data_IF_518750584185
#
_entry.id   IF_518750584185
#
_cell.length_a   1.000
_cell.length_b   1.000
_cell.length_c   1.000
_cell.angle_alpha   90.00
_cell.angle_beta   90.00
_cell.angle_gamma   90.00
#
_symmetry.space_group_name_H-M   'P 1'
#
loop_
_entity.id
_entity.type
_entity.pdbx_description
1 polymer ?
#
# COMPACT_ATOMS: atom_id res chain seq x y z
N UNK A 1 4.76 -10.24 -34.28
CA UNK A 1 4.55 -9.94 -32.61
C UNK A 1 3.89 -8.65 -32.86
N UNK A 2 2.57 -8.26 -34.09
CA UNK A 2 1.40 -7.38 -33.74
C UNK A 2 0.08 -7.52 -33.47
N UNK A 3 -0.08 -9.15 -33.62
CA UNK A 3 -1.70 -9.55 -33.07
C UNK A 3 -1.95 -9.58 -32.20
N UNK A 4 -1.26 -10.06 -30.78
CA UNK A 4 -1.21 -10.26 -29.38
C UNK A 4 -1.81 -8.66 -29.38
N UNK A 5 -0.81 -7.60 -29.03
CA UNK A 5 -1.64 -6.49 -28.31
C UNK A 5 -2.96 -5.79 -29.02
N UNK A 6 -3.52 -6.09 -30.70
CA UNK A 6 -4.72 -5.97 -31.01
C UNK A 6 -5.85 -6.69 -30.35
N UNK A 7 -5.67 -8.27 -29.92
CA UNK A 7 -6.23 -9.16 -29.16
C UNK A 7 -6.91 -8.58 -27.99
N UNK A 8 -5.83 -7.76 -27.26
CA UNK A 8 -5.97 -7.21 -25.92
C UNK A 8 -6.56 -5.78 -25.94
N UNK A 9 -6.67 -5.58 -26.85
CA UNK A 9 -7.18 -4.13 -26.56
C UNK A 9 -8.68 -4.59 -27.38
N UNK A 10 -8.71 -5.59 -28.41
CA UNK A 10 -10.89 -6.25 -28.54
C UNK A 10 -11.06 -6.77 -27.23
N UNK A 11 -10.51 -7.31 -26.55
CA UNK A 11 -10.83 -8.08 -24.86
C UNK A 11 -10.99 -6.80 -24.44
N UNK A 12 -10.45 -5.83 -23.94
CA UNK A 12 -10.51 -4.83 -23.11
C UNK A 12 -11.76 -3.76 -23.29
N UNK A 13 -11.84 -3.64 -24.81
CA UNK A 13 -13.17 -2.73 -25.14
C UNK A 13 -14.05 -3.78 -24.75
N UNK A 14 -14.58 -4.52 -25.10
CA UNK A 14 -15.64 -6.48 -25.18
C UNK A 14 -15.51 -5.96 -23.58
N UNK A 15 -15.27 -6.17 -22.98
CA UNK A 15 -15.22 -6.12 -21.31
C UNK A 15 -15.68 -4.87 -20.80
N UNK A 16 -15.03 -3.43 -21.53
CA UNK A 16 -15.66 -2.12 -21.16
C UNK A 16 -17.23 -1.61 -21.31
N UNK A 17 -17.09 -2.58 -22.69
CA UNK A 17 -18.62 -2.70 -23.29
C UNK A 17 -19.44 -3.78 -22.67
N UNK A 18 -19.43 -4.60 -21.77
CA UNK A 18 -19.86 -5.03 -20.81
C UNK A 18 -20.56 -4.34 -19.59
N UNK A 19 -19.92 -3.90 -19.58
CA UNK A 19 -19.88 -3.08 -17.62
C UNK A 19 -20.29 -1.93 -18.45
N UNK A 20 -20.66 -1.01 -19.82
CA UNK A 20 -21.41 0.00 -19.41
C UNK A 20 -22.73 -0.35 -19.94
N UNK A 21 -23.22 -1.16 -20.64
CA UNK A 21 -24.32 -2.08 -20.68
C UNK A 21 -25.02 -2.30 -19.54
N UNK A 22 -24.16 -2.84 -18.47
CA UNK A 22 -25.11 -3.53 -17.07
C UNK A 22 -25.56 -2.42 -16.45
N UNK A 23 -25.08 -1.22 -16.32
CA UNK A 23 -25.47 -0.04 -15.72
C UNK A 23 -27.04 1.07 -16.17
N UNK A 24 -27.38 0.22 -17.32
CA UNK A 24 -28.14 0.67 -18.46
C UNK A 24 -29.38 0.67 -18.04
N UNK A 25 -29.99 -0.85 -17.52
CA UNK A 25 -31.38 -1.49 -17.78
C UNK A 25 -31.85 -1.40 -16.07
N UNK A 26 -32.11 -0.49 -15.64
CA UNK A 26 -33.41 0.01 -15.02
C UNK A 26 -34.65 0.29 -16.06
N UNK A 27 -35.37 -0.68 -15.70
CA UNK A 27 -36.81 -0.66 -16.36
C UNK A 27 -37.57 0.34 -15.34
N UNK A 28 -38.40 1.21 -15.96
CA UNK A 28 -39.41 2.07 -15.52
C UNK A 28 -40.61 1.55 -14.54
N UNK A 29 -40.67 0.72 -13.69
CA UNK A 29 -41.91 0.23 -12.77
C UNK A 29 -42.71 0.97 -13.24
N UNK A 30 -44.21 0.59 -13.80
CA UNK A 30 -45.13 1.70 -13.67
C UNK A 30 -45.90 1.48 -12.71
N UNK A 31 -46.24 3.20 -12.39
CA UNK A 31 -46.97 3.21 -10.89
C UNK A 31 -48.56 2.84 -10.39
N UNK A 32 -48.51 2.34 -10.02
CA UNK A 32 -50.09 1.70 -9.52
C UNK A 32 -50.73 2.55 -9.51
N UNK A 33 -52.35 2.94 -9.70
CA UNK A 33 -53.37 4.06 -9.62
C UNK A 33 -53.49 4.17 -7.96
N UNK A 34 -53.61 5.13 -7.61
CA UNK A 34 -54.05 5.53 -6.27
C UNK A 34 -55.95 5.04 -5.63
N UNK A 35 -55.60 4.25 -4.89
CA UNK A 35 -57.21 4.44 -3.95
C UNK A 35 -57.06 5.55 -3.03
N UNK A 36 -58.27 6.55 -2.98
CA UNK A 36 -58.04 7.33 -2.77
C UNK A 36 -58.98 6.74 -0.90
N UNK A 37 -58.31 6.84 0.04
CA UNK A 37 -58.97 6.19 1.27
C UNK A 37 -58.16 7.00 2.57
N UNK A 38 -58.81 7.67 3.19
CA UNK A 38 -57.74 8.11 4.42
C UNK A 38 -58.05 7.06 5.69
N UNK A 39 -56.62 6.14 5.33
CA UNK A 39 -56.78 5.00 6.41
C UNK A 39 -55.69 6.35 7.27
N UNK A 40 -56.84 6.30 8.49
CA UNK A 40 -56.49 7.29 10.09
C UNK A 40 -54.87 5.96 9.91
N UNK A 41 -53.89 6.48 9.80
CA UNK A 41 -52.47 6.07 10.57
C UNK A 41 -52.85 5.74 11.80
N UNK A 42 -53.03 4.74 12.02
CA UNK A 42 -53.22 4.17 13.53
C UNK A 42 -51.87 3.73 13.77
N UNK A 43 -50.90 5.28 14.33
CA UNK A 43 -49.67 4.92 14.87
C UNK A 43 -50.05 4.65 16.58
N UNK A 44 -49.78 3.95 16.94
CA UNK A 44 -50.16 2.96 17.89
C UNK A 44 -50.57 1.82 18.30
N UNK A 45 -50.17 0.67 17.79
CA UNK A 45 -50.28 -0.53 18.22
C UNK A 45 -49.55 -1.82 17.46
N UNK A 46 -48.24 -1.50 16.58
CA UNK A 46 -46.85 -2.31 16.57
C UNK A 46 -45.47 -1.89 16.95
N UNK A 47 -45.48 -1.14 17.52
CA UNK A 47 -44.36 -0.17 18.16
C UNK A 47 -43.83 -1.87 19.46
N UNK A 48 -43.24 -2.66 18.56
CA UNK A 48 -42.96 -3.57 19.23
C UNK A 48 -41.55 -4.12 19.19
N UNK A 49 -40.51 -2.73 19.29
CA UNK A 49 -39.58 -2.46 19.22
C UNK A 49 -38.82 -2.97 20.87
N UNK A 50 -38.30 -4.33 21.16
CA UNK A 50 -37.73 -4.56 22.33
C UNK A 50 -36.34 -3.96 22.14
N UNK A 51 -36.66 -3.47 23.77
CA UNK A 51 -35.04 -2.74 24.24
C UNK A 51 -34.01 -3.27 23.87
N UNK A 52 -33.88 -4.38 23.56
CA UNK A 52 -33.01 -4.99 22.66
C UNK A 52 -32.24 -5.06 21.19
N UNK A 53 -33.69 -4.38 20.57
CA UNK A 53 -33.67 -4.06 19.18
C UNK A 53 -33.25 -2.74 19.22
N UNK A 54 -33.74 -1.62 20.19
CA UNK A 54 -33.11 -0.16 20.35
C UNK A 54 -31.65 0.14 20.27
N UNK A 55 -31.56 -1.08 21.06
CA UNK A 55 -29.32 -1.14 21.26
C UNK A 55 -28.91 -1.84 20.26
N UNK A 56 -29.26 -2.98 19.53
CA UNK A 56 -28.85 -3.10 17.83
C UNK A 56 -28.90 -1.85 17.09
N UNK A 57 -29.86 -1.67 17.20
CA UNK A 57 -30.10 -0.42 15.80
C UNK A 57 -29.33 0.54 15.82
N UNK A 58 -28.63 1.39 17.65
CA UNK A 58 -27.82 2.01 17.61
C UNK A 58 -26.56 1.76 17.62
N UNK A 59 -26.04 0.25 17.64
CA UNK A 59 -25.02 0.01 17.14
C UNK A 59 -24.65 0.24 15.62
N UNK A 60 -25.36 -0.39 14.88
CA UNK A 60 -25.40 -0.10 13.55
C UNK A 60 -25.61 0.77 12.92
N UNK A 61 -26.31 2.21 13.95
CA UNK A 61 -26.45 3.43 13.65
C UNK A 61 -25.11 4.08 13.40
N UNK A 62 -24.46 4.24 14.38
CA UNK A 62 -22.75 4.15 14.90
C UNK A 62 -22.44 3.80 13.49
N UNK A 63 -21.97 2.22 13.02
CA UNK A 63 -21.44 2.19 11.67
C UNK A 63 -21.97 2.46 10.92
N UNK A 64 -22.72 3.04 10.30
CA UNK A 64 -23.47 4.00 9.49
C UNK A 64 -22.74 5.37 9.35
N UNK A 65 -23.19 5.77 10.20
CA UNK A 65 -23.43 7.21 10.62
C UNK A 65 -21.55 7.63 10.61
N UNK A 66 -21.00 6.54 11.16
CA UNK A 66 -19.37 7.04 11.59
C UNK A 66 -18.62 6.41 10.02
N UNK A 67 -19.36 6.51 8.95
CA UNK A 67 -19.01 5.96 7.69
C UNK A 67 -17.16 6.64 7.43
N UNK A 68 -16.68 7.56 8.57
CA UNK A 68 -15.22 7.89 8.59
C UNK A 68 -14.62 7.62 9.66
N UNK A 69 -15.23 7.48 10.95
CA UNK A 69 -14.45 6.96 11.93
C UNK A 69 -13.38 6.07 12.26
N UNK A 70 -12.43 6.27 11.87
CA UNK A 70 -11.46 5.00 12.04
C UNK A 70 -11.26 3.71 13.15
N UNK A 71 -11.87 4.12 13.82
CA UNK A 71 -11.93 2.90 15.24
C UNK A 71 -13.29 2.05 15.34
N UNK A 72 -14.56 2.48 14.54
CA UNK A 72 -15.74 1.76 14.87
C UNK A 72 -16.06 1.73 16.57
N UNK A 73 -15.11 2.48 17.77
CA UNK A 73 -15.30 2.13 18.71
C UNK A 73 -16.54 2.15 19.53
N UNK A 74 -17.64 3.15 19.18
CA UNK A 74 -18.69 3.49 19.78
C UNK A 74 -19.62 2.51 19.61
N UNK A 75 -19.65 1.86 18.02
CA UNK A 75 -20.49 0.75 17.35
C UNK A 75 -20.17 -0.93 18.09
N UNK A 76 -18.72 -1.08 18.25
CA UNK A 76 -18.43 -1.71 19.60
C UNK A 76 -18.81 -1.67 21.06
N UNK A 77 -18.93 -0.26 21.08
CA UNK A 77 -19.28 -0.04 22.50
C UNK A 77 -20.85 -0.58 22.68
N UNK A 78 -21.41 0.13 21.36
CA UNK A 78 -22.70 -0.14 21.90
C UNK A 78 -23.43 -1.79 21.53
N UNK A 79 -22.29 -2.78 21.14
CA UNK A 79 -23.01 -3.92 21.15
C UNK A 79 -22.16 -4.59 22.20
N UNK A 80 -21.44 -4.60 22.84
CA UNK A 80 -20.77 -4.71 24.05
C UNK A 80 -21.98 -4.35 24.87
N UNK A 81 -22.51 -3.44 24.94
CA UNK A 81 -23.70 -3.11 26.00
C UNK A 81 -24.70 -3.59 26.23
N UNK A 82 -25.08 -4.11 24.85
CA UNK A 82 -26.29 -4.95 24.43
C UNK A 82 -26.24 -6.64 25.09
N UNK A 83 -25.36 -6.88 24.71
CA UNK A 83 -24.22 -8.26 25.21
C UNK A 83 -24.70 -8.14 26.88
N UNK A 84 -23.88 -7.03 27.64
CA UNK A 84 -24.32 -7.23 28.87
C UNK A 84 -25.46 -7.13 29.49
N UNK A 85 -26.18 -6.16 28.59
CA UNK A 85 -27.57 -6.13 29.26
C UNK A 85 -28.78 -7.10 28.79
N UNK A 86 -28.59 -7.69 27.89
CA UNK A 86 -29.54 -8.95 27.19
C UNK A 86 -28.77 -9.73 26.62
N UNK A 87 -28.17 -10.79 27.91
CA UNK A 87 -27.48 -12.03 27.42
C UNK A 87 -27.94 -13.04 26.89
N UNK A 88 -29.55 -12.77 26.54
CA UNK A 88 -30.35 -14.13 26.09
C UNK A 88 -31.04 -13.50 24.72
N UNK A 89 -30.86 -12.26 24.00
CA UNK A 89 -31.45 -11.56 23.35
C UNK A 89 -31.26 -12.31 21.99
N UNK A 90 -32.20 -11.87 21.07
CA UNK A 90 -31.95 -12.80 19.76
C UNK A 90 -30.72 -12.33 18.77
N UNK A 91 -30.57 -10.88 19.23
CA UNK A 91 -29.18 -10.05 18.24
C UNK A 91 -28.15 -10.39 18.78
N UNK A 92 -27.48 -11.21 20.45
CA UNK A 92 -26.90 -11.86 20.84
C UNK A 92 -25.34 -11.99 19.90
N UNK A 93 -25.65 -12.82 19.20
CA UNK A 93 -24.31 -13.69 18.08
C UNK A 93 -24.52 -13.25 17.12
N UNK A 94 -25.23 -11.96 16.51
CA UNK A 94 -24.82 -10.73 15.49
C UNK A 94 -24.21 -9.75 16.36
N UNK A 95 -24.41 -9.16 17.45
CA UNK A 95 -23.69 -8.08 18.06
C UNK A 95 -21.97 -8.75 18.30
N UNK A 96 -21.82 -10.35 19.38
CA UNK A 96 -20.64 -10.73 18.97
C UNK A 96 -19.67 -10.51 18.08
N UNK A 97 -20.35 -11.42 17.07
CA UNK A 97 -19.98 -11.59 15.27
C UNK A 97 -19.19 -10.10 14.76
N UNK A 98 -19.92 -8.66 15.37
CA UNK A 98 -19.74 -7.77 14.46
C UNK A 98 -18.53 -6.96 15.47
N UNK A 99 -18.55 -7.39 17.27
CA UNK A 99 -17.25 -6.86 17.88
C UNK A 99 -16.21 -7.25 17.39
N UNK A 100 -16.07 -8.65 17.16
CA UNK A 100 -14.81 -9.70 16.86
C UNK A 100 -14.48 -9.18 15.30
N UNK A 101 -15.21 -8.57 14.09
CA UNK A 101 -15.15 -7.92 13.29
C UNK A 101 -14.61 -6.62 13.07
N UNK A 102 -14.85 -6.14 14.32
CA UNK A 102 -14.41 -4.80 14.19
C UNK A 102 -13.16 -4.59 14.52
N UNK A 103 -12.68 -5.85 15.86
CA UNK A 103 -11.28 -5.66 16.68
C UNK A 103 -10.23 -6.42 15.49
N UNK A 104 -10.78 -7.40 14.18
CA UNK A 104 -10.05 -7.84 13.21
C UNK A 104 -9.80 -6.53 12.17
N UNK A 105 -10.74 -5.84 11.99
CA UNK A 105 -10.73 -4.61 11.18
C UNK A 105 -9.79 -3.94 12.06
N UNK A 106 -9.55 -3.47 13.41
CA UNK A 106 -8.33 -2.52 13.77
C UNK A 106 -7.12 -3.02 13.79
N UNK A 107 -7.23 -4.18 14.30
CA UNK A 107 -5.85 -4.79 14.18
C UNK A 107 -4.97 -5.55 12.83
N UNK A 108 -5.90 -5.12 12.03
CA UNK A 108 -5.40 -5.30 10.14
C UNK A 108 -4.93 -3.64 9.91
N UNK A 109 -5.56 -2.52 10.01
CA UNK A 109 -5.04 -1.42 9.91
C UNK A 109 -4.05 -1.29 10.89
N UNK A 110 -3.35 -1.27 12.04
CA UNK A 110 -2.63 -1.06 12.69
C UNK A 110 -1.27 -2.09 12.33
N UNK A 111 -1.63 -3.16 11.67
CA UNK A 111 -0.59 -3.99 11.04
C UNK A 111 -0.40 -3.30 9.68
N UNK A 112 -1.29 -2.99 8.57
CA UNK A 112 -0.98 -2.14 7.81
C UNK A 112 -0.29 -0.76 7.71
N UNK A 113 -0.43 0.07 8.99
CA UNK A 113 0.34 1.04 9.64
C UNK A 113 2.42 0.92 9.83
N UNK A 114 2.18 -0.64 10.59
CA UNK A 114 3.00 -0.70 10.62
C UNK A 114 4.08 -1.08 9.27
N UNK A 115 3.41 -1.97 8.63
CA UNK A 115 4.36 -2.50 7.26
C UNK A 115 4.85 -1.53 6.87
N UNK A 116 3.45 -0.36 6.29
CA UNK A 116 4.05 1.31 5.73
C UNK A 116 5.50 1.96 6.47
N UNK A 117 4.76 2.06 7.66
CA UNK A 117 6.20 2.21 8.60
C UNK A 117 7.48 1.91 8.55
N UNK A 118 7.72 0.58 7.90
CA UNK A 118 9.04 -0.67 7.99
C UNK A 118 9.19 -0.56 6.61
N UNK A 119 8.13 -0.59 5.55
CA UNK A 119 8.45 -0.57 4.15
C UNK A 119 9.22 0.94 3.50
N UNK A 120 8.99 2.09 4.52
CA UNK A 120 9.49 3.56 4.08
C UNK A 120 10.92 3.68 4.62
N UNK A 121 11.04 2.84 6.18
CA UNK A 121 12.44 2.89 6.60
C UNK A 121 13.23 1.52 5.38
N UNK A 122 12.76 0.79 5.10
CA UNK A 122 13.30 0.10 4.51
C UNK A 122 13.89 0.77 2.89
N UNK A 123 13.38 1.44 2.26
CA UNK A 123 13.54 2.51 1.27
C UNK A 123 14.29 3.61 1.37
N UNK A 124 14.10 4.17 2.29
CA UNK A 124 15.19 5.10 3.14
C UNK A 124 16.72 4.45 3.12
N UNK A 125 16.66 3.47 4.06
CA UNK A 125 17.87 2.45 4.17
C UNK A 125 18.56 2.39 2.94
N UNK A 126 17.81 2.18 1.77
CA UNK A 126 18.04 1.35 0.25
C UNK A 126 19.03 2.65 -0.58
N UNK A 127 17.98 3.50 -0.05
CA UNK A 127 18.12 4.99 -0.91
C UNK A 127 20.32 5.31 -0.13
N UNK A 128 19.81 5.49 1.02
CA UNK A 128 21.57 5.63 1.04
C UNK A 128 22.61 4.95 1.12
N UNK A 129 22.16 3.44 1.07
CA UNK A 129 22.90 2.37 0.64
C UNK A 129 23.63 2.76 -0.56
N UNK A 130 22.68 2.96 -1.47
CA UNK A 130 22.81 3.45 -3.19
C UNK A 130 23.43 4.71 -3.48
N UNK A 131 23.85 5.75 -2.72
CA UNK A 131 24.37 6.68 -2.42
C UNK A 131 26.07 6.46 -2.01
N UNK A 132 25.93 5.48 -1.28
CA UNK A 132 27.37 5.11 -0.48
C UNK A 132 28.06 4.24 -1.56
N UNK A 133 26.84 3.25 -2.20
CA UNK A 133 27.35 2.55 -3.46
C UNK A 133 27.88 3.36 -4.02
N UNK A 134 27.48 4.30 -5.21
CA UNK A 134 27.86 5.68 -5.67
C UNK A 134 29.17 6.23 -5.52
N UNK A 135 28.77 6.84 -4.30
CA UNK A 135 30.54 7.71 -3.49
C UNK A 135 31.39 6.71 -3.40
N UNK A 136 31.32 5.20 -2.91
CA UNK A 136 32.41 4.60 -3.13
C UNK A 136 33.02 3.73 -4.52
N UNK A 137 32.44 4.11 -5.00
CA UNK A 137 32.69 3.63 -7.00
C UNK A 137 33.22 4.87 -7.53
N UNK A 138 33.23 6.04 -7.19
CA UNK A 138 33.81 7.31 -7.31
C UNK A 138 35.11 7.40 -7.43
N UNK A 139 35.23 7.39 -5.80
CA UNK A 139 36.32 7.35 -4.66
C UNK A 139 37.60 5.79 -5.57
N UNK A 140 36.86 4.59 -5.96
CA UNK A 140 37.82 3.67 -6.47
C UNK A 140 37.70 4.09 -7.72
N UNK A 141 37.57 5.02 -8.68
CA UNK A 141 37.60 4.96 -9.95
C UNK A 141 38.53 5.96 -10.15
N UNK A 142 38.49 7.14 -8.78
CA UNK A 142 39.58 8.04 -8.94
C UNK A 142 40.70 7.48 -8.29
N UNK A 143 40.95 7.01 -7.60
CA UNK A 143 42.17 6.00 -6.74
C UNK A 143 42.76 5.02 -7.91
N UNK A 144 41.90 4.79 -8.55
CA UNK A 144 42.10 3.74 -9.77
C UNK A 144 43.22 4.66 -11.10
N UNK A 145 42.16 5.60 -11.20
CA UNK A 145 43.29 6.39 -12.54
C UNK A 145 44.32 7.09 -11.95
N UNK A 146 44.31 7.36 -10.41
CA UNK A 146 45.82 7.76 -9.90
C UNK A 146 46.78 7.39 -9.77
N UNK A 147 46.47 5.49 -9.25
CA UNK A 147 47.50 4.71 -9.60
C UNK A 147 48.05 3.88 -10.94
N UNK A 148 46.95 4.47 -11.71
CA UNK A 148 47.47 3.47 -13.31
C UNK A 148 48.57 5.15 -13.85
N UNK A 149 48.36 6.23 -13.87
CA UNK A 149 49.55 7.98 -13.81
C UNK A 149 50.14 7.48 -13.20
N UNK A 150 50.13 6.81 -11.60
CA UNK A 150 51.64 6.86 -10.86
C UNK A 150 52.28 5.93 -11.39
N UNK A 151 51.70 4.47 -11.90
CA UNK A 151 52.41 3.16 -12.43
C UNK A 151 53.35 3.90 -14.03
N UNK A 152 52.43 4.73 -14.93
CA UNK A 152 53.18 4.74 -16.23
C UNK A 152 54.33 6.28 -15.91
N UNK A 153 53.93 6.64 -14.59
CA UNK A 153 54.96 7.84 -14.48
C UNK A 153 56.31 6.64 -14.15
N UNK A 154 56.42 5.72 -13.15
CA UNK A 154 57.46 4.96 -12.72
C UNK A 154 58.38 4.31 -13.71
N UNK A 155 56.81 3.91 -14.87
CA UNK A 155 57.35 3.21 -15.90
C UNK A 155 58.49 3.68 -17.03
N UNK A 156 57.96 5.20 -16.95
CA UNK A 156 58.93 6.28 -18.04
C UNK A 156 60.31 6.49 -17.10
N UNK A 157 59.86 6.88 -15.49
CA UNK A 157 61.12 6.78 -14.80
C UNK A 157 62.64 6.18 -15.03
N UNK A 158 62.09 4.83 -14.91
CA UNK A 158 62.61 3.31 -14.99
C UNK A 158 63.46 3.29 -16.07
N UNK A 159 62.38 3.37 -17.37
CA UNK A 159 63.12 3.49 -18.87
C UNK A 159 64.23 4.53 -19.09
N UNK A 160 63.98 5.61 -18.18
CA UNK A 160 65.29 6.52 -17.96
C UNK A 160 66.26 6.37 -17.21
N UNK A 161 66.45 5.86 -16.26
CA UNK A 161 67.40 5.18 -15.22
C UNK A 161 68.49 4.24 -16.14
N UNK A 162 68.17 3.13 -16.66
CA UNK A 162 68.21 2.47 -18.04
C UNK A 162 69.44 2.98 -18.85
N UNK A 163 68.72 4.30 -19.41
CA UNK A 163 69.65 4.53 -20.54
C UNK A 163 70.02 5.62 -19.69
N UNK A 164 70.57 6.33 -18.13
CA UNK A 164 71.15 6.46 -17.67
C UNK A 164 72.70 5.80 -17.50
N UNK A 165 72.25 4.41 -16.93
CA UNK A 165 73.09 3.32 -16.62
C UNK A 165 73.66 2.83 -17.74
N UNK A 166 73.33 2.70 -19.03
CA UNK A 166 74.24 2.26 -19.98
C UNK A 166 74.86 3.52 -20.66
N UNK A 167 74.88 4.98 -20.83
CA UNK A 167 75.99 5.52 -20.49
C UNK A 167 76.93 5.92 -19.79
N UNK A 168 76.71 5.69 -18.52
CA UNK A 168 77.50 5.44 -17.31
C UNK A 168 78.44 4.52 -17.91
N UNK A 169 78.05 3.20 -18.10
CA UNK A 169 78.49 1.79 -18.32
C UNK A 169 79.81 2.24 -19.95
N UNK A 170 79.01 2.64 -21.03
CA UNK A 170 79.81 3.47 -21.86
C UNK A 170 80.84 4.15 -21.61
N UNK A 171 80.69 5.18 -20.93
CA UNK A 171 81.53 6.15 -20.75
C UNK A 171 82.56 5.69 -19.68
N UNK A 172 82.20 4.50 -18.73
CA UNK A 172 83.44 3.78 -18.29
C UNK A 172 84.30 2.70 -18.80
N UNK A 173 84.05 2.25 -20.04
CA UNK A 173 84.89 1.40 -20.78
C UNK A 173 85.38 2.63 -21.64
N UNK A 174 85.03 3.38 -22.21
CA UNK A 174 85.57 4.67 -22.96
C UNK A 174 86.89 5.05 -22.57
N UNK A 175 86.98 5.10 -20.49
CA UNK A 175 88.25 5.86 -20.06
C UNK A 175 89.15 4.32 -19.63
N UNK A 176 88.81 3.81 -19.78
CA UNK A 176 89.93 2.04 -19.41
C UNK A 176 90.84 1.55 -20.76
#
# INVERSE_FOLDING_TARGET
>A
MPDITRQILRLTAALLLALLCACAQTVPRPAPPLPSDPHVLQEGLFNFSSEDTDCFARGLDFLENEGAAPEGGKAREAFAELLAKYPRSKWQKAAAALIRLLDERARLREGRAQDGQALEKARGETEQLRKELRALNDRLQTETSRLAQENEQLKKDLQLLKELELQLDKRDRNLR
#
